data_IF_097991379867
#
_entry.id   IF_097991379867
#
_cell.length_a   1.000
_cell.length_b   1.000
_cell.length_c   1.000
_cell.angle_alpha   90.00
_cell.angle_beta   90.00
_cell.angle_gamma   90.00
#
_symmetry.space_group_name_H-M   'P 1'
#
loop_
_entity.id
_entity.type
_entity.pdbx_description
1 polymer ?
#
# COMPACT_ATOMS: atom_id res chain seq x y z
N UNK A 1 -22.08 19.32 -10.61
CA UNK A 1 -20.36 19.08 -9.73
C UNK A 1 -19.90 19.96 -9.15
N UNK A 2 -19.97 19.68 -7.90
CA UNK A 2 -18.93 21.08 -7.36
C UNK A 2 -17.47 21.05 -8.08
N UNK A 3 -17.19 22.23 -7.93
CA UNK A 3 -15.65 22.90 -8.74
C UNK A 3 -14.84 22.25 -8.06
N UNK A 4 -13.57 21.89 -8.42
CA UNK A 4 -12.56 21.67 -7.78
C UNK A 4 -11.46 22.84 -6.65
N UNK A 5 -11.76 23.00 -5.50
CA UNK A 5 -10.69 24.09 -4.97
C UNK A 5 -9.26 24.11 -5.70
N UNK A 6 -9.14 25.25 -6.20
CA UNK A 6 -7.79 25.93 -6.78
C UNK A 6 -6.35 26.01 -6.21
N UNK A 7 -6.83 26.38 -4.99
CA UNK A 7 -5.46 26.13 -4.25
C UNK A 7 -6.03 25.63 -2.75
N UNK A 8 -4.92 24.81 -2.59
CA UNK A 8 -5.75 23.12 -1.67
C UNK A 8 -4.29 23.51 -0.53
N UNK A 9 -4.11 24.86 -0.71
CA UNK A 9 -3.07 25.19 1.00
C UNK A 9 -3.84 25.55 2.06
N UNK A 10 -5.25 26.17 1.26
CA UNK A 10 -6.49 26.49 2.48
C UNK A 10 -7.20 25.61 3.27
N UNK A 11 -6.79 23.88 2.59
CA UNK A 11 -7.41 22.87 3.74
C UNK A 11 -6.67 22.64 4.96
N UNK A 12 -7.38 22.24 5.44
CA UNK A 12 -6.53 22.03 7.02
C UNK A 12 -5.48 20.60 7.15
N UNK A 13 -5.19 20.34 7.87
CA UNK A 13 -4.18 19.24 8.11
C UNK A 13 -5.14 18.52 8.67
N UNK A 14 -4.85 17.12 8.27
CA UNK A 14 -5.54 15.85 8.61
C UNK A 14 -5.85 15.47 10.11
N UNK A 15 -7.12 15.57 10.54
CA UNK A 15 -8.15 15.28 11.89
C UNK A 15 -7.23 14.13 12.56
N UNK A 16 -6.29 13.96 12.85
CA UNK A 16 -5.66 12.61 12.90
C UNK A 16 -5.45 12.11 14.12
N UNK A 17 -6.00 13.42 15.18
CA UNK A 17 -6.31 12.80 17.03
C UNK A 17 -7.86 12.24 16.74
N UNK A 18 -8.72 12.45 15.68
CA UNK A 18 -9.65 11.38 16.02
C UNK A 18 -9.87 10.16 15.76
N UNK A 19 -8.43 9.62 15.47
CA UNK A 19 -8.35 8.41 15.02
C UNK A 19 -7.68 7.53 15.66
N UNK A 20 -7.98 6.02 16.26
CA UNK A 20 -7.36 5.65 17.31
C UNK A 20 -5.71 4.78 16.52
N UNK A 21 -4.42 6.02 16.66
CA UNK A 21 -3.29 5.65 15.29
C UNK A 21 -2.87 4.81 16.07
N UNK A 22 -2.75 4.21 17.12
CA UNK A 22 -2.14 3.12 17.90
C UNK A 22 -2.68 1.51 17.54
N UNK A 23 -3.83 1.36 17.21
CA UNK A 23 -3.87 0.40 16.66
C UNK A 23 -3.55 -0.13 14.85
N UNK A 24 -3.62 1.15 14.26
CA UNK A 24 -2.72 0.96 13.07
C UNK A 24 -1.25 0.82 13.01
N UNK A 25 -0.88 1.66 13.85
CA UNK A 25 0.73 1.56 14.25
C UNK A 25 0.97 0.12 14.85
N UNK A 26 -0.32 -0.49 15.45
CA UNK A 26 -0.04 -2.01 16.05
C UNK A 26 0.20 -3.18 14.90
N UNK A 27 -0.76 -2.88 13.65
CA UNK A 27 -0.46 -3.55 12.42
C UNK A 27 0.14 -3.52 12.09
N UNK A 28 1.15 -2.29 12.22
CA UNK A 28 2.21 -2.34 11.03
C UNK A 28 2.24 -1.63 9.60
N UNK A 29 0.61 -1.07 9.75
CA UNK A 29 0.30 -0.32 8.99
C UNK A 29 1.35 1.21 8.69
N UNK A 30 1.68 1.70 7.35
CA UNK A 30 2.16 3.24 7.11
C UNK A 30 0.88 4.19 7.73
N UNK A 31 2.10 5.51 8.12
CA UNK A 31 0.99 6.60 7.98
C UNK A 31 1.08 7.68 6.78
N UNK A 32 -0.60 7.84 6.21
CA UNK A 32 -0.31 8.37 5.04
C UNK A 32 -0.63 9.89 5.22
N UNK A 33 0.13 10.39 3.49
CA UNK A 33 0.09 11.88 4.11
C UNK A 33 -0.55 11.91 2.17
N UNK A 34 -0.51 13.07 2.17
CA UNK A 34 -0.91 13.87 0.59
C UNK A 34 -0.53 15.01 -0.22
N UNK A 35 0.87 15.40 -0.73
CA UNK A 35 1.52 16.11 -0.77
C UNK A 35 0.83 16.89 -2.35
N UNK A 36 0.11 16.43 -3.43
CA UNK A 36 -0.67 16.73 -4.15
C UNK A 36 -1.87 16.35 -4.57
N UNK A 37 -2.38 16.66 -5.38
CA UNK A 37 -4.26 16.73 -6.08
C UNK A 37 -4.18 16.51 -7.25
N UNK A 38 -4.50 14.96 -7.99
CA UNK A 38 -4.50 15.76 -9.57
C UNK A 38 -3.44 14.80 -10.48
N UNK A 39 -3.56 13.93 -11.74
CA UNK A 39 -2.72 13.35 -12.78
C UNK A 39 -3.10 13.82 -13.66
N UNK A 40 -2.00 14.45 -15.00
CA UNK A 40 -2.38 15.09 -15.88
C UNK A 40 -2.16 13.82 -16.85
N UNK A 41 -2.75 12.54 -16.97
CA UNK A 41 -2.54 11.47 -17.69
C UNK A 41 -3.68 10.97 -18.34
N UNK A 42 -3.99 10.86 -19.02
CA UNK A 42 -5.28 9.89 -19.81
C UNK A 42 -5.69 8.76 -19.95
N UNK A 43 -5.40 7.45 -19.09
CA UNK A 43 -4.93 6.57 -19.18
C UNK A 43 -6.63 6.19 -18.90
N UNK A 44 -7.46 4.83 -19.35
CA UNK A 44 -8.83 5.08 -19.96
C UNK A 44 -9.41 4.15 -18.83
N UNK A 45 -8.37 3.57 -18.00
CA UNK A 45 -9.19 2.83 -16.92
C UNK A 45 -9.37 3.51 -15.12
N UNK A 46 -8.27 4.88 -15.57
CA UNK A 46 -8.41 5.73 -14.23
C UNK A 46 -9.40 6.41 -14.53
N UNK A 47 -9.85 6.51 -12.53
CA UNK A 47 -11.09 7.52 -12.16
C UNK A 47 -10.55 8.65 -11.33
N UNK A 48 -9.01 8.72 -11.67
CA UNK A 48 -8.51 9.47 -10.60
C UNK A 48 -8.92 11.06 -11.73
N UNK A 49 -8.59 10.96 -12.96
CA UNK A 49 -8.95 12.50 -13.53
C UNK A 49 -10.51 13.14 -13.77
N UNK A 50 -11.30 12.00 -13.07
CA UNK A 50 -12.76 12.28 -12.92
C UNK A 50 -13.05 12.76 -11.44
N UNK A 51 -12.02 11.74 -10.05
CA UNK A 51 -12.18 12.50 -8.70
C UNK A 51 -11.18 13.68 -8.50
N UNK A 52 -10.05 13.78 -8.93
CA UNK A 52 -9.34 15.00 -8.74
C UNK A 52 -8.88 16.15 -9.41
N UNK A 53 -9.25 15.67 -10.89
CA UNK A 53 -9.05 16.15 -11.87
C UNK A 53 -7.24 15.89 -12.55
N UNK A 54 -7.53 16.86 -13.59
CA UNK A 54 -5.71 16.80 -14.65
C UNK A 54 -5.19 17.62 -14.09
N UNK A 55 -5.44 18.39 -13.93
CA UNK A 55 -4.73 19.41 -13.76
C UNK A 55 -4.03 19.14 -12.19
N UNK A 56 -3.10 18.84 -11.85
CA UNK A 56 -2.25 18.63 -10.75
C UNK A 56 -2.08 20.01 -9.75
N UNK A 57 -2.64 19.89 -8.48
CA UNK A 57 -2.47 20.92 -7.51
C UNK A 57 -1.78 20.87 -5.95
N UNK A 58 -0.49 21.43 -6.05
CA UNK A 58 0.10 21.17 -4.85
C UNK A 58 -0.02 21.95 -3.99
N UNK A 59 0.42 21.36 -2.52
CA UNK A 59 0.68 21.54 -1.66
C UNK A 59 2.08 22.15 -1.52
N UNK A 60 2.54 23.60 -0.50
CA UNK A 60 3.40 24.24 -0.73
C UNK A 60 4.43 23.23 -0.06
N UNK A 61 5.59 23.22 -0.41
CA UNK A 61 6.81 22.83 0.19
C UNK A 61 7.16 22.37 1.67
N UNK A 62 6.72 24.02 2.03
CA UNK A 62 7.19 24.27 3.26
C UNK A 62 5.95 23.39 4.19
N UNK A 63 4.76 23.14 3.95
CA UNK A 63 3.53 22.54 4.42
C UNK A 63 3.93 20.71 4.66
N UNK A 64 4.65 20.70 3.19
CA UNK A 64 4.54 19.41 3.10
C UNK A 64 5.96 18.55 3.95
N UNK A 65 6.70 19.53 4.32
CA UNK A 65 7.67 18.77 4.74
C UNK A 65 7.40 19.20 6.44
N UNK A 66 6.30 19.94 6.84
CA UNK A 66 5.72 20.58 8.07
C UNK A 66 5.35 19.40 8.62
N UNK A 67 4.37 18.87 7.62
CA UNK A 67 3.49 17.24 7.98
C UNK A 67 4.28 16.36 8.00
N UNK A 68 5.61 16.22 7.26
CA UNK A 68 6.02 14.78 7.07
C UNK A 68 7.19 14.53 8.29
N UNK A 69 7.79 16.02 8.50
CA UNK A 69 7.95 16.11 10.15
C UNK A 69 7.43 15.51 11.30
N UNK A 70 6.33 16.23 11.25
CA UNK A 70 5.41 15.84 12.51
C UNK A 70 4.99 13.74 12.60
N UNK A 71 4.79 13.76 11.10
CA UNK A 71 4.88 11.99 11.04
C UNK A 71 5.43 11.57 11.32
N UNK A 72 6.69 11.78 11.12
CA UNK A 72 8.05 11.64 11.34
C UNK A 72 8.21 10.94 12.85
N UNK A 73 7.52 11.90 14.01
CA UNK A 73 7.40 11.58 15.38
C UNK A 73 6.99 10.77 15.97
N UNK A 74 5.68 10.23 14.81
CA UNK A 74 4.79 9.63 15.77
C UNK A 74 4.66 8.21 15.83
N UNK A 75 6.11 7.80 15.94
CA UNK A 75 6.62 6.28 15.88
C UNK A 75 5.89 4.80 14.82
N UNK A 76 5.37 5.64 13.49
CA UNK A 76 4.84 4.72 12.57
C UNK A 76 6.36 4.07 11.93
N UNK A 77 6.69 3.05 11.18
CA UNK A 77 8.19 2.96 10.99
C UNK A 77 8.03 3.41 9.13
N UNK A 78 6.94 3.77 8.74
CA UNK A 78 7.03 4.57 7.31
C UNK A 78 5.52 5.19 6.58
N UNK A 79 6.36 6.41 5.88
CA UNK A 79 5.33 7.44 5.40
C UNK A 79 5.04 6.90 3.74
N UNK A 80 3.26 6.67 3.95
CA UNK A 80 3.12 6.59 2.39
C UNK A 80 2.78 8.29 1.99
N UNK A 81 3.69 8.42 0.91
CA UNK A 81 3.07 9.57 0.21
C UNK A 81 1.58 9.04 -1.10
N UNK A 82 0.49 9.01 -0.93
CA UNK A 82 -0.30 8.70 -1.46
C UNK A 82 -0.97 9.73 -2.76
N UNK A 83 -0.40 10.19 -3.17
CA UNK A 83 -0.95 11.40 -3.81
C UNK A 83 -0.59 10.67 -5.53
N UNK A 84 -2.30 10.94 -6.23
CA UNK A 84 -2.13 10.26 -7.68
C UNK A 84 -0.86 9.93 -8.93
N UNK A 85 -0.06 11.05 -8.00
CA UNK A 85 1.31 10.87 -9.18
C UNK A 85 2.09 11.74 -8.35
N UNK A 86 2.87 11.67 -7.28
CA UNK A 86 4.20 12.45 -6.34
C UNK A 86 5.43 12.65 -7.60
N UNK A 87 5.78 12.13 -8.23
CA UNK A 87 6.71 12.37 -9.27
C UNK A 87 6.09 13.51 -10.62
N UNK A 88 4.94 13.84 -10.75
CA UNK A 88 4.31 14.95 -11.45
C UNK A 88 5.33 16.23 -12.23
N UNK A 89 5.73 16.56 -10.70
CA UNK A 89 6.54 17.30 -11.09
C UNK A 89 8.37 17.79 -10.71
N UNK A 90 9.02 17.10 -11.30
CA UNK A 90 10.35 16.64 -10.99
C UNK A 90 10.69 17.83 -9.63
N UNK A 91 11.09 19.21 -10.48
CA UNK A 91 11.39 20.05 -9.32
C UNK A 91 11.43 19.91 -8.26
N UNK A 92 9.94 20.17 -7.99
CA UNK A 92 9.31 20.23 -6.87
C UNK A 92 9.80 18.87 -5.86
N UNK A 93 9.28 17.84 -6.58
CA UNK A 93 10.55 16.67 -5.87
C UNK A 93 11.69 16.59 -5.12
N UNK A 94 12.40 17.53 -6.14
CA UNK A 94 13.91 17.77 -5.08
C UNK A 94 13.40 18.81 -4.02
N UNK A 95 12.77 19.56 -4.32
CA UNK A 95 12.65 20.80 -3.33
C UNK A 95 12.17 20.41 -2.09
N UNK A 96 11.13 19.27 -2.23
CA UNK A 96 10.93 18.04 -0.80
C UNK A 96 12.06 17.71 -0.29
N UNK A 97 12.41 17.04 -0.84
CA UNK A 97 13.99 16.24 -0.59
C UNK A 97 15.06 17.17 0.08
N UNK A 98 15.26 18.11 -0.92
CA UNK A 98 16.34 18.72 -0.23
C UNK A 98 16.00 19.78 1.47
N UNK A 99 14.77 19.95 1.07
CA UNK A 99 14.25 20.12 2.70
C UNK A 99 14.73 19.43 3.61
N UNK A 100 13.74 18.57 3.28
CA UNK A 100 13.75 16.80 4.06
C UNK A 100 15.52 16.69 4.78
N UNK A 101 16.69 16.71 3.81
CA UNK A 101 17.84 16.43 4.08
C UNK A 101 18.34 17.84 5.22
N UNK A 102 18.15 18.85 4.46
CA UNK A 102 18.07 20.31 5.12
C UNK A 102 17.82 20.59 6.71
N UNK A 103 16.57 20.06 7.16
CA UNK A 103 15.64 19.80 8.38
C UNK A 103 16.70 18.31 9.34
N UNK A 104 17.32 17.59 8.52
CA UNK A 104 18.04 16.54 9.38
C UNK A 104 16.88 15.44 9.60
N UNK A 105 15.66 15.61 8.70
CA UNK A 105 14.75 14.33 8.97
C UNK A 105 15.10 13.17 8.22
N UNK A 106 15.39 11.82 9.10
CA UNK A 106 15.65 10.63 8.99
C UNK A 106 14.78 9.79 9.54
N UNK A 107 13.61 9.23 8.28
CA UNK A 107 12.75 8.80 8.22
C UNK A 107 12.21 7.97 6.87
N UNK A 108 12.05 6.61 6.60
CA UNK A 108 11.43 6.08 5.54
C UNK A 108 10.16 5.96 5.01
N UNK A 109 10.20 6.41 3.68
CA UNK A 109 9.17 6.86 2.69
C UNK A 109 8.66 5.90 1.21
N UNK A 110 7.51 5.94 1.28
CA UNK A 110 7.33 5.43 -0.13
C UNK A 110 6.57 6.47 -0.79
N UNK A 111 6.09 6.06 -2.11
CA UNK A 111 5.28 7.42 -3.27
C UNK A 111 4.91 6.10 -4.68
N UNK A 112 3.65 7.14 -4.94
CA UNK A 112 3.56 6.89 -6.11
C UNK A 112 3.91 7.71 -7.22
N UNK A 113 4.91 6.64 -8.46
CA UNK A 113 5.51 7.09 -9.71
C UNK A 113 4.96 6.95 -11.14
N UNK A 114 5.16 7.83 -11.91
CA UNK A 114 5.32 6.54 -13.71
C UNK A 114 6.63 6.57 -13.94
N UNK A 115 7.31 5.86 -14.63
CA UNK A 115 8.59 5.51 -15.30
C UNK A 115 8.99 6.72 -15.98
N UNK A 116 8.17 6.73 -16.90
CA UNK A 116 8.59 8.34 -17.85
C UNK A 116 8.30 9.61 -16.66
N UNK A 117 8.19 9.71 -15.44
CA UNK A 117 8.87 10.99 -14.45
C UNK A 117 9.62 10.91 -13.67
N UNK A 118 10.95 9.71 -14.24
CA UNK A 118 11.96 9.69 -12.94
C UNK A 118 13.19 9.81 -13.62
N UNK A 119 14.22 10.05 -13.58
CA UNK A 119 15.61 9.87 -13.67
C UNK A 119 16.26 9.89 -12.78
N UNK A 120 17.96 9.34 -13.14
CA UNK A 120 18.93 9.23 -12.36
C UNK A 120 18.88 10.23 -10.97
N UNK A 121 19.20 11.46 -11.88
CA UNK A 121 19.16 12.74 -10.61
C UNK A 121 18.27 12.65 -9.25
N UNK A 122 16.69 12.76 -9.70
CA UNK A 122 15.69 12.44 -8.40
C UNK A 122 15.60 11.25 -7.91
N UNK A 123 15.83 10.14 -8.67
CA UNK A 123 15.76 8.91 -7.76
C UNK A 123 17.26 8.75 -6.44
N UNK A 124 18.33 9.41 -7.14
CA UNK A 124 19.37 9.46 -5.86
C UNK A 124 18.80 10.70 -4.66
N UNK A 125 18.23 12.01 -4.84
CA UNK A 125 17.95 12.59 -4.01
C UNK A 125 16.96 12.16 -3.35
N UNK A 126 15.88 11.58 -3.91
CA UNK A 126 14.68 10.56 -2.88
C UNK A 126 15.41 9.86 -2.41
N UNK A 127 16.68 8.93 -2.96
CA UNK A 127 16.69 7.83 -1.66
C UNK A 127 17.70 8.54 -1.08
N UNK A 128 18.88 9.77 -0.60
CA UNK A 128 18.98 10.49 0.55
C UNK A 128 17.99 10.73 1.56
N UNK A 129 16.96 11.49 0.88
CA UNK A 129 15.83 12.35 1.71
C UNK A 129 15.45 10.64 2.34
N UNK A 130 15.23 9.04 1.91
CA UNK A 130 14.50 8.39 3.29
C UNK A 130 13.95 7.47 1.94
N UNK A 131 13.74 7.52 0.83
CA UNK A 131 12.46 6.74 -0.13
C UNK A 131 13.14 5.69 -0.11
N UNK A 132 12.48 4.51 0.40
CA UNK A 132 12.90 3.13 0.56
C UNK A 132 11.84 1.97 -0.77
N UNK A 133 10.76 3.32 -1.25
CA UNK A 133 10.08 2.19 -2.32
C UNK A 133 9.34 3.28 -3.40
N UNK A 134 9.45 2.67 -4.33
CA UNK A 134 8.39 3.27 -5.52
C UNK A 134 7.71 2.37 -6.05
N UNK A 135 6.06 3.12 -6.16
CA UNK A 135 5.31 1.88 -6.56
C UNK A 135 4.79 2.26 -8.31
N UNK A 136 5.30 1.69 -8.99
CA UNK A 136 4.77 2.22 -10.51
C UNK A 136 3.53 1.19 -11.31
N UNK A 137 2.74 1.84 -11.81
CA UNK A 137 1.64 1.39 -12.75
C UNK A 137 2.30 0.97 -13.89
N UNK A 138 2.56 -0.27 -14.20
CA UNK A 138 3.24 -0.70 -15.28
C UNK A 138 2.06 -1.35 -16.55
N UNK A 139 1.01 -1.50 -15.65
CA UNK A 139 -0.66 -2.15 -16.48
C UNK A 139 -0.43 -3.38 -17.47
N UNK A 140 0.87 -3.18 -18.22
CA UNK A 140 0.80 -4.45 -19.17
C UNK A 140 2.43 -4.47 -19.61
N UNK A 141 2.86 -5.65 -19.89
CA UNK A 141 4.32 -6.32 -20.48
C UNK A 141 3.94 -5.91 -21.91
N UNK A 142 2.79 -5.90 -22.95
CA UNK A 142 2.74 -5.58 -24.14
C UNK A 142 2.75 -4.31 -24.49
N UNK A 143 3.03 -3.64 -25.67
CA UNK A 143 3.38 -2.31 -26.12
C UNK A 143 2.00 -2.04 -26.51
N UNK A 144 1.48 -3.32 -27.50
CA UNK A 144 0.03 -2.68 -27.90
C UNK A 144 -0.80 -2.14 -26.73
N UNK A 145 -0.99 -3.18 -25.70
CA UNK A 145 -2.07 -2.91 -24.68
C UNK A 145 -2.03 -1.69 -24.21
N UNK A 146 -0.92 -1.18 -23.69
CA UNK A 146 0.09 0.34 -22.93
C UNK A 146 -0.78 1.26 -24.21
N UNK A 147 -0.62 1.03 -25.57
CA UNK A 147 -1.09 2.38 -26.49
C UNK A 147 -2.57 1.98 -26.61
N UNK A 148 -3.25 1.35 -26.55
CA UNK A 148 -4.88 1.32 -26.46
C UNK A 148 -5.44 1.57 -25.02
N UNK A 149 -4.49 1.63 -23.96
CA UNK A 149 -4.76 1.87 -22.80
C UNK A 149 -4.86 3.68 -22.61
N UNK A 150 -4.04 4.18 -23.57
CA UNK A 150 -3.33 5.51 -23.41
C UNK A 150 -2.58 5.61 -22.17
N UNK A 151 -1.62 4.74 -21.88
CA UNK A 151 -0.73 4.60 -20.91
C UNK A 151 0.29 5.57 -21.27
N UNK A 152 0.60 5.78 -22.85
CA UNK A 152 1.65 6.88 -23.52
C UNK A 152 2.92 6.32 -22.78
N UNK A 153 3.54 5.05 -22.30
CA UNK A 153 5.07 5.19 -22.34
C UNK A 153 5.48 3.67 -23.14
N UNK A 154 6.79 3.39 -22.96
CA UNK A 154 7.12 2.11 -23.53
C UNK A 154 8.00 0.84 -22.70
N UNK A 155 8.16 -0.07 -23.26
CA UNK A 155 8.45 -2.02 -22.43
C UNK A 155 10.09 -0.93 -22.00
N UNK A 156 10.84 -0.51 -22.66
CA UNK A 156 12.05 0.69 -22.67
C UNK A 156 12.09 0.99 -21.19
N UNK A 157 11.06 1.88 -21.53
CA UNK A 157 11.54 3.22 -20.87
C UNK A 157 11.18 2.08 -19.01
N UNK A 158 10.13 1.78 -19.32
CA UNK A 158 9.62 0.38 -17.83
C UNK A 158 10.98 -0.27 -17.35
N UNK A 159 11.68 -0.99 -18.14
CA UNK A 159 12.80 -1.59 -18.12
C UNK A 159 13.94 -0.79 -17.30
N UNK A 160 14.51 0.54 -18.35
CA UNK A 160 15.50 1.66 -17.61
C UNK A 160 15.03 1.95 -16.09
N UNK A 161 13.72 2.46 -16.02
CA UNK A 161 13.17 3.06 -14.73
C UNK A 161 13.49 1.84 -13.43
N UNK A 162 12.95 0.38 -13.66
CA UNK A 162 13.22 -0.13 -12.72
C UNK A 162 14.66 -0.73 -12.58
N UNK A 163 15.52 -0.75 -13.69
CA UNK A 163 16.69 -0.87 -13.42
C UNK A 163 17.00 0.79 -12.53
N UNK A 164 17.14 1.41 -13.06
CA UNK A 164 17.86 2.67 -12.13
C UNK A 164 17.19 3.02 -10.95
N UNK A 165 15.96 2.62 -10.38
CA UNK A 165 15.59 2.19 -8.96
C UNK A 165 16.54 1.22 -7.97
N UNK A 166 16.68 0.07 -8.76
CA UNK A 166 17.72 -0.81 -7.89
C UNK A 166 19.05 -0.28 -8.07
N UNK A 167 19.60 0.01 -8.92
CA UNK A 167 21.61 0.04 -8.65
C UNK A 167 20.83 1.72 -8.01
N UNK A 168 20.41 2.96 -7.96
CA UNK A 168 20.17 3.26 -6.94
C UNK A 168 19.48 3.40 -5.39
N UNK A 169 19.53 1.77 -5.33
CA UNK A 169 18.95 1.21 -4.21
C UNK A 169 17.64 1.40 -3.58
N UNK A 170 16.71 2.31 -4.38
CA UNK A 170 15.28 2.30 -3.88
C UNK A 170 14.33 1.21 -4.56
N UNK A 171 13.40 0.02 -3.73
CA UNK A 171 13.22 -1.12 -4.08
C UNK A 171 11.41 -0.36 -5.24
N UNK A 172 11.51 -0.74 -6.77
CA UNK A 172 10.49 -0.55 -7.42
C UNK A 172 9.47 -2.08 -6.83
N UNK A 173 8.38 -1.30 -7.19
CA UNK A 173 7.50 -2.50 -7.04
C UNK A 173 6.50 -2.32 -8.17
N UNK A 174 6.37 -3.12 -8.89
CA UNK A 174 5.59 -2.59 -10.64
C UNK A 174 4.21 -3.91 -10.07
N UNK A 175 3.19 -2.57 -10.85
CA UNK A 175 1.47 -3.00 -10.63
C UNK A 175 1.70 -3.38 -11.97
N UNK A 176 0.72 -4.42 -12.49
CA UNK A 176 -0.17 -4.68 -13.35
C UNK A 176 -1.77 -4.37 -13.56
N UNK A 177 -2.55 -4.61 -14.74
CA UNK A 177 -3.76 -4.73 -14.46
C UNK A 177 -3.77 -5.81 -15.57
N UNK A 178 -5.05 -7.13 -15.05
CA UNK A 178 -5.27 -7.94 -15.96
C UNK A 178 -6.69 -8.00 -16.45
N UNK A 179 -7.22 -7.88 -17.44
CA UNK A 179 -8.19 -8.11 -17.88
C UNK A 179 -8.70 -6.35 -18.93
N UNK A 180 -7.29 -5.57 -19.18
CA UNK A 180 -7.09 -4.40 -20.09
C UNK A 180 -8.15 -4.84 -21.98
N UNK A 181 -8.98 -3.59 -22.32
CA UNK A 181 -8.99 -3.91 -23.81
C UNK A 181 -8.33 -4.37 -24.54
N UNK A 182 -8.56 -5.23 -25.15
CA UNK A 182 -8.07 -6.12 -26.23
C UNK A 182 -7.04 -7.32 -25.41
N UNK A 183 -6.65 -7.92 -24.48
CA UNK A 183 -6.19 -8.72 -24.00
C UNK A 183 -6.57 -9.89 -24.34
N UNK A 184 -5.57 -10.78 -24.19
CA UNK A 184 -6.25 -12.47 -24.60
C UNK A 184 -5.38 -12.93 -23.77
N UNK A 185 -5.18 -14.31 -23.58
CA UNK A 185 -4.11 -15.39 -22.90
C UNK A 185 -3.16 -15.23 -23.59
N UNK A 186 -2.67 -15.21 -24.33
CA UNK A 186 -1.19 -14.47 -25.14
C UNK A 186 -0.85 -13.68 -24.19
N UNK A 187 -0.85 -12.21 -24.83
CA UNK A 187 -0.38 -11.41 -24.28
C UNK A 187 -1.07 -10.96 -22.55
N UNK A 188 -1.57 -11.95 -21.51
CA UNK A 188 -1.50 -11.93 -20.30
C UNK A 188 -0.09 -12.46 -20.30
N UNK A 189 -0.13 -13.56 -20.67
CA UNK A 189 0.96 -14.55 -20.38
C UNK A 189 2.39 -13.77 -20.41
N UNK A 190 2.66 -13.12 -21.65
CA UNK A 190 3.86 -12.08 -22.51
C UNK A 190 3.70 -11.02 -20.97
N UNK A 191 2.86 -10.80 -20.51
CA UNK A 191 2.82 -9.55 -19.19
C UNK A 191 3.41 -9.55 -17.60
N UNK A 192 3.10 -11.34 -17.91
CA UNK A 192 3.19 -12.35 -16.31
C UNK A 192 4.84 -12.67 -16.61
N UNK A 193 5.36 -12.69 -18.06
CA UNK A 193 6.67 -13.08 -17.99
C UNK A 193 7.66 -11.59 -18.14
N UNK A 194 7.15 -10.59 -18.56
CA UNK A 194 7.78 -9.26 -18.34
C UNK A 194 7.85 -9.19 -17.14
N UNK A 195 7.03 -9.73 -16.18
CA UNK A 195 6.37 -8.92 -15.15
C UNK A 195 7.76 -9.42 -14.32
N UNK A 196 7.80 -11.05 -14.35
CA UNK A 196 8.95 -12.24 -14.05
C UNK A 196 10.55 -11.45 -13.85
N UNK A 197 10.68 -11.02 -14.98
CA UNK A 197 12.35 -10.38 -15.65
C UNK A 197 12.39 -9.38 -15.22
N UNK A 198 11.50 -8.37 -15.29
CA UNK A 198 12.46 -7.10 -15.35
C UNK A 198 12.08 -6.49 -13.41
N UNK A 199 11.40 -7.14 -12.91
CA UNK A 199 11.20 -6.81 -11.13
C UNK A 199 10.84 -7.84 -10.62
N UNK A 200 11.73 -7.83 -9.42
CA UNK A 200 11.35 -9.14 -8.20
C UNK A 200 10.34 -8.81 -7.16
N UNK A 201 9.50 -7.77 -7.19
CA UNK A 201 8.37 -6.55 -6.72
C UNK A 201 7.52 -6.64 -7.01
N UNK A 202 6.25 -7.59 -7.73
CA UNK A 202 5.66 -6.69 -8.54
C UNK A 202 3.92 -7.45 -7.82
N UNK A 203 2.93 -7.21 -8.54
CA UNK A 203 1.56 -7.77 -8.21
C UNK A 203 0.64 -7.45 -9.44
N UNK A 204 -0.49 -8.24 -9.47
CA UNK A 204 -1.39 -8.56 -10.70
C UNK A 204 -2.59 -8.05 -9.55
N UNK A 205 -3.59 -6.97 -10.42
CA UNK A 205 -4.55 -6.60 -10.02
C UNK A 205 -5.73 -6.74 -11.30
N UNK A 206 -6.73 -7.43 -11.15
CA UNK A 206 -8.15 -7.22 -12.16
C UNK A 206 -8.72 -5.82 -12.53
N UNK A 207 -9.23 -5.56 -13.24
CA UNK A 207 -9.80 -4.46 -14.21
C UNK A 207 -10.93 -4.51 -13.65
N UNK A 208 -10.82 -2.63 -12.81
CA UNK A 208 -12.57 -2.89 -12.35
C UNK A 208 -12.74 -1.48 -12.86
N UNK A 209 -13.61 -1.50 -14.22
CA UNK A 209 -14.12 -0.37 -14.50
C UNK A 209 -15.28 0.75 -13.84
N UNK A 210 -14.51 1.95 -13.06
CA UNK A 210 -15.25 2.83 -12.29
C UNK A 210 -16.01 3.53 -13.25
N UNK A 211 -17.28 4.21 -12.77
CA UNK A 211 -17.99 4.76 -13.47
C UNK A 211 -17.08 6.27 -14.02
N UNK A 212 -17.52 6.72 -15.01
CA UNK A 212 -16.84 7.99 -15.78
C UNK A 212 -15.50 7.59 -16.07
N UNK A 213 -14.93 6.43 -16.27
CA UNK A 213 -13.80 5.77 -16.80
C UNK A 213 -14.13 5.69 -18.06
N UNK A 214 -13.27 6.33 -19.23
CA UNK A 214 -13.40 6.12 -20.55
C UNK A 214 -13.63 4.64 -20.84
N UNK A 215 -13.36 3.38 -20.19
CA UNK A 215 -13.35 1.99 -21.24
C UNK A 215 -14.64 1.30 -20.39
N UNK A 216 -14.91 2.30 -19.47
CA UNK A 216 -16.96 1.90 -18.86
C UNK A 216 -17.93 2.61 -19.56
N UNK A 217 -17.32 3.87 -19.76
CA UNK A 217 -18.18 4.87 -20.97
C UNK A 217 -18.70 4.40 -22.16
N UNK A 218 -17.57 3.71 -22.25
CA UNK A 218 -17.16 3.13 -24.14
C UNK A 218 -16.63 1.81 -24.11
N UNK A 219 -18.00 0.82 -23.01
CA UNK A 219 -17.82 -0.46 -23.05
C UNK A 219 -17.53 -1.32 -24.65
N UNK A 220 -18.41 -0.88 -25.00
CA UNK A 220 -18.91 -2.20 -26.33
C UNK A 220 -18.13 -1.18 -27.11
N UNK A 221 -17.67 -0.04 -27.41
CA UNK A 221 -16.17 0.24 -28.44
C UNK A 221 -15.15 -0.67 -28.14
N UNK A 222 -14.65 -1.02 -26.68
CA UNK A 222 -13.53 -1.31 -26.40
C UNK A 222 -14.12 -3.10 -26.36
N UNK A 223 -14.93 -3.55 -26.63
CA UNK A 223 -15.00 -4.96 -26.91
C UNK A 223 -15.26 -5.53 -25.45
N UNK A 224 -15.45 -4.59 -24.33
CA UNK A 224 -16.15 -4.88 -23.28
C UNK A 224 -17.57 -5.31 -23.17
N UNK A 225 -17.63 -6.38 -21.89
CA UNK A 225 -19.09 -6.17 -20.89
C UNK A 225 -18.92 -6.22 -19.42
N UNK A 226 -19.71 -5.36 -19.01
CA UNK A 226 -19.82 -5.07 -17.53
C UNK A 226 -20.67 -5.93 -17.11
N UNK A 227 -20.31 -7.33 -16.13
CA UNK A 227 -20.86 -8.06 -15.42
C UNK A 227 -21.73 -7.80 -14.10
N UNK A 228 -21.32 -6.70 -13.88
CA UNK A 228 -22.41 -6.14 -12.52
C UNK A 228 -22.01 -5.11 -12.38
N UNK A 229 -23.49 -4.53 -10.89
CA UNK A 229 -23.52 -3.44 -10.84
C UNK A 229 -23.29 -3.29 -9.20
N UNK A 230 -23.03 -4.18 -8.82
CA UNK A 230 -22.73 -4.39 -7.35
C UNK A 230 -21.48 -4.04 -6.80
N UNK A 231 -21.02 -2.93 -6.16
CA UNK A 231 -20.13 -1.72 -6.08
C UNK A 231 -19.60 -2.64 -4.92
N UNK A 232 -19.47 -3.29 -4.33
CA UNK A 232 -18.99 -3.98 -3.57
C UNK A 232 -18.04 -5.22 -3.58
N UNK A 233 -18.04 -5.10 -4.72
CA UNK A 233 -16.92 -6.39 -6.20
C UNK A 233 -15.84 -5.48 -6.81
N UNK A 234 -16.19 -4.04 -6.82
CA UNK A 234 -15.04 -3.32 -7.56
C UNK A 234 -13.51 -3.07 -6.61
N UNK A 235 -13.14 -3.73 -6.11
CA UNK A 235 -12.09 -3.81 -5.25
C UNK A 235 -10.72 -4.27 -5.69
N UNK A 236 -10.86 -4.80 -7.31
CA UNK A 236 -9.85 -5.34 -8.06
C UNK A 236 -8.95 -6.38 -7.85
N UNK A 237 -9.74 -7.45 -7.03
CA UNK A 237 -9.44 -8.63 -6.93
C UNK A 237 -10.60 -9.92 -7.40
N UNK A 238 -11.15 -9.67 -7.68
CA UNK A 238 -12.41 -10.13 -8.96
C UNK A 238 -13.01 -9.26 -10.14
N UNK A 239 -13.27 -10.20 -10.74
CA UNK A 239 -13.88 -10.01 -12.15
C UNK A 239 -15.37 -8.97 -11.90
N UNK A 240 -15.09 -8.31 -12.40
CA UNK A 240 -16.59 -7.38 -12.62
C UNK A 240 -16.48 -6.70 -14.65
N UNK A 241 -16.24 -7.31 -15.01
CA UNK A 241 -15.92 -7.15 -16.96
C UNK A 241 -15.40 -8.17 -17.29
N UNK A 242 -15.80 -8.40 -18.89
CA UNK A 242 -14.59 -9.23 -19.60
C UNK A 242 -14.72 -8.27 -20.66
N UNK A 243 -13.43 -9.36 -20.93
CA UNK A 243 -13.68 -8.96 -22.94
C UNK A 243 -13.88 -10.07 -23.87
N UNK A 244 -14.26 -9.42 -24.67
CA UNK A 244 -14.50 -10.42 -26.11
C UNK A 244 -13.67 -11.54 -26.31
N UNK A 245 -12.20 -11.31 -25.83
CA UNK A 245 -10.57 -11.79 -26.19
C UNK A 245 -10.33 -12.78 -24.99
N UNK A 246 -10.84 -12.53 -23.97
CA UNK A 246 -10.49 -12.98 -22.22
C UNK A 246 -11.89 -13.15 -21.72
N UNK A 247 -12.45 -14.03 -21.54
CA UNK A 247 -13.49 -14.16 -20.34
C UNK A 247 -12.91 -14.13 -18.96
N UNK A 248 -13.83 -13.51 -17.98
CA UNK A 248 -13.50 -13.36 -16.69
C UNK A 248 -12.91 -14.77 -15.79
N UNK A 249 -13.72 -15.79 -16.29
CA UNK A 249 -13.35 -16.61 -15.19
C UNK A 249 -11.65 -16.85 -15.88
N UNK A 250 -11.19 -16.95 -16.74
CA UNK A 250 -9.74 -16.91 -16.84
C UNK A 250 -8.77 -15.73 -16.34
N UNK A 251 -9.40 -14.44 -16.07
CA UNK A 251 -8.74 -13.73 -15.41
C UNK A 251 -8.54 -13.98 -14.27
N UNK A 252 -9.96 -14.24 -13.02
CA UNK A 252 -9.91 -14.38 -11.96
C UNK A 252 -9.25 -15.82 -11.82
N UNK A 253 -9.39 -16.95 -12.87
CA UNK A 253 -7.96 -18.15 -12.51
C UNK A 253 -6.30 -17.83 -12.61
N UNK A 254 -5.99 -16.89 -13.63
CA UNK A 254 -4.69 -16.37 -13.19
C UNK A 254 -4.23 -15.66 -12.21
N UNK A 255 -5.27 -14.88 -11.71
CA UNK A 255 -5.00 -13.52 -10.86
C UNK A 255 -4.90 -14.94 -9.34
N UNK A 256 -5.88 -15.52 -9.10
CA UNK A 256 -5.74 -16.54 -7.93
C UNK A 256 -4.74 -17.77 -8.00
N UNK A 257 -4.46 -17.92 -9.17
CA UNK A 257 -3.41 -18.82 -9.45
C UNK A 257 -1.88 -18.45 -8.60
N UNK A 258 -2.14 -17.16 -9.37
CA UNK A 258 -0.62 -16.25 -8.56
C UNK A 258 -0.43 -15.78 -7.22
N UNK A 259 -2.10 -15.47 -6.52
CA UNK A 259 -2.24 -15.02 -4.96
C UNK A 259 -2.02 -16.28 -4.37
N UNK A 260 -2.56 -17.48 -5.10
CA UNK A 260 -2.40 -18.93 -4.71
C UNK A 260 -1.19 -19.59 -4.22
N UNK A 261 0.15 -18.82 -5.44
CA UNK A 261 1.22 -19.56 -5.35
C UNK A 261 2.27 -18.41 -4.30
N UNK A 262 1.75 -17.24 -3.97
CA UNK A 262 2.20 -16.93 -2.82
C UNK A 262 1.63 -17.35 -1.57
N UNK A 263 0.72 -17.30 -1.14
CA UNK A 263 0.02 -17.56 -0.12
C UNK A 263 0.06 -19.51 -0.17
N UNK A 264 1.26 -19.94 -1.12
CA UNK A 264 1.85 -21.35 -0.38
C UNK A 264 3.05 -21.16 -0.55
N UNK A 265 3.46 -20.31 -0.70
CA UNK A 265 5.19 -20.00 -0.19
C UNK A 265 5.14 -19.61 1.84
N UNK A 266 3.76 -18.13 1.63
CA UNK A 266 3.92 -18.33 3.06
C UNK A 266 3.44 -19.45 4.34
N UNK A 267 2.29 -20.13 3.54
CA UNK A 267 1.78 -21.62 4.58
C UNK A 267 3.19 -22.31 4.36
N UNK A 268 3.84 -22.39 3.84
CA UNK A 268 5.12 -23.55 3.29
C UNK A 268 6.10 -22.77 5.15
N UNK A 269 7.00 -21.42 4.26
CA UNK A 269 7.34 -20.84 6.06
C UNK A 269 6.83 -20.91 7.08
N UNK A 270 5.23 -20.51 7.34
CA UNK A 270 4.72 -21.10 8.93
C UNK A 270 4.80 -22.40 9.26
N UNK A 271 4.55 -23.46 8.16
CA UNK A 271 4.96 -25.12 9.00
C UNK A 271 6.42 -25.52 8.76
N UNK A 272 6.76 -24.81 8.16
CA UNK A 272 8.88 -24.98 8.89
C UNK A 272 8.65 -24.23 10.48
N UNK A 273 8.82 -23.05 10.11
CA UNK A 273 8.75 -22.20 11.72
C UNK A 273 8.06 -22.63 12.78
N UNK A 274 7.16 -23.84 12.43
CA UNK A 274 6.23 -24.41 13.73
C UNK A 274 6.77 -25.83 13.99
N UNK A 275 7.35 -26.44 12.95
CA UNK A 275 8.30 -27.71 12.95
C UNK A 275 9.77 -27.80 13.97
N UNK A 276 9.97 -26.57 13.86
CA UNK A 276 11.44 -26.10 14.48
C UNK A 276 12.62 -26.00 13.44
N UNK A 277 12.13 -25.69 11.98
CA UNK A 277 13.10 -26.03 11.25
C UNK A 277 13.66 -24.85 10.67
N UNK A 278 15.30 -25.01 10.43
CA UNK A 278 15.61 -23.38 10.20
C UNK A 278 15.60 -22.78 8.74
N UNK A 279 15.39 -21.45 9.07
CA UNK A 279 14.90 -20.63 7.78
C UNK A 279 16.23 -19.40 7.82
N UNK A 280 15.88 -18.87 6.45
CA UNK A 280 16.27 -18.12 6.28
C UNK A 280 16.29 -16.44 6.98
N UNK A 281 17.22 -15.81 7.30
CA UNK A 281 17.24 -14.26 8.15
C UNK A 281 15.65 -13.66 7.59
N UNK A 282 15.35 -13.66 5.98
CA UNK A 282 14.51 -12.85 5.49
C UNK A 282 13.39 -13.63 5.88
N UNK A 283 13.25 -15.05 5.94
CA UNK A 283 11.55 -16.77 6.08
C UNK A 283 11.29 -15.55 7.25
N UNK A 284 12.28 -15.55 8.25
CA UNK A 284 11.66 -15.59 9.71
C UNK A 284 11.30 -14.19 10.11
N UNK A 285 12.35 -13.36 9.36
CA UNK A 285 11.59 -11.67 9.43
C UNK A 285 10.04 -11.84 9.36
N UNK A 286 9.82 -12.38 7.68
CA UNK A 286 8.43 -12.55 7.04
C UNK A 286 7.66 -13.57 8.33
N UNK A 287 7.75 -14.37 8.40
CA UNK A 287 7.20 -15.03 9.74
C UNK A 287 7.02 -14.63 11.12
N UNK A 288 7.96 -13.91 11.58
CA UNK A 288 7.71 -13.07 12.72
C UNK A 288 6.13 -11.75 12.86
N UNK A 289 6.72 -10.83 11.42
CA UNK A 289 5.45 -10.36 10.53
C UNK A 289 4.46 -10.43 10.42
N UNK A 290 4.25 -11.94 9.90
CA UNK A 290 2.55 -12.64 9.81
C UNK A 290 2.34 -12.31 10.89
N UNK A 291 3.01 -13.30 12.03
CA UNK A 291 2.48 -14.01 13.21
C UNK A 291 2.20 -12.20 14.27
N UNK A 292 3.25 -11.46 13.95
CA UNK A 292 2.86 -10.32 14.55
C UNK A 292 1.21 -9.74 14.31
N UNK A 293 0.75 -9.90 12.97
CA UNK A 293 -0.10 -8.94 12.05
C UNK A 293 -1.59 -10.03 12.98
N UNK A 294 -1.06 -11.15 12.35
CA UNK A 294 -2.60 -12.53 12.85
C UNK A 294 -2.94 -11.81 14.64
N UNK A 295 -2.08 -11.51 15.35
CA UNK A 295 -1.88 -10.97 17.19
C UNK A 295 -2.78 -10.16 16.85
N UNK A 296 -2.08 -9.27 16.19
CA UNK A 296 -2.55 -7.36 16.05
C UNK A 296 -4.40 -7.64 15.97
N UNK A 297 -4.61 -8.78 14.64
CA UNK A 297 -5.54 -8.48 14.36
C UNK A 297 -6.52 -9.31 15.28
N UNK A 298 -6.66 -9.78 16.12
CA UNK A 298 -7.40 -10.71 17.23
C UNK A 298 -7.18 -9.90 17.93
N UNK A 299 -6.77 -9.13 18.71
CA UNK A 299 -6.48 -8.47 19.59
C UNK A 299 -7.39 -6.94 19.29
N UNK A 300 -6.98 -6.42 18.18
CA UNK A 300 -8.15 -5.51 17.92
C UNK A 300 -9.96 -5.91 16.91
N UNK A 301 -9.58 -6.83 17.06
CA UNK A 301 -10.77 -7.07 16.01
C UNK A 301 -11.99 -7.84 17.37
N UNK A 302 -11.31 -8.42 18.29
CA UNK A 302 -11.91 -8.93 19.33
C UNK A 302 -12.07 -8.32 20.82
N UNK A 303 -12.13 -6.74 20.34
CA UNK A 303 -11.80 -5.57 21.32
C UNK A 303 -11.07 -5.98 22.72
N UNK A 304 -10.20 -6.73 22.94
CA UNK A 304 -9.06 -7.58 24.11
C UNK A 304 -8.88 -6.76 25.29
N UNK A 305 -8.15 -5.29 24.88
CA UNK A 305 -8.32 -4.23 25.10
C UNK A 305 -8.77 -3.73 26.47
N UNK A 306 -10.12 -3.48 25.49
CA UNK A 306 -11.51 -2.79 25.65
C UNK A 306 -12.28 -3.23 26.61
N UNK A 307 -12.08 -5.18 27.21
CA UNK A 307 -13.08 -6.09 27.00
C UNK A 307 -12.16 -5.98 28.74
N UNK A 308 -10.89 -6.09 28.83
CA UNK A 308 -10.21 -6.47 29.60
C UNK A 308 -10.39 -5.25 30.68
N UNK A 309 -10.17 -3.83 30.20
CA UNK A 309 -10.44 -2.83 31.14
C UNK A 309 -11.77 -2.70 31.17
N UNK A 310 -12.91 -3.06 31.25
CA UNK A 310 -14.22 -2.42 31.25
C UNK A 310 -14.52 -3.74 32.53
N UNK A 311 -14.22 -5.25 32.24
CA UNK A 311 -14.60 -5.92 33.33
C UNK A 311 -13.71 -5.97 34.60
N UNK A 312 -12.97 -4.28 34.64
CA UNK A 312 -11.66 -4.42 36.02
C UNK A 312 -11.18 -5.94 36.28
N UNK A 313 -10.73 -5.99 35.29
CA UNK A 313 -9.82 -7.52 35.62
C UNK A 313 -8.64 -7.16 36.50
N UNK A 314 -8.17 -8.02 37.39
CA UNK A 314 -7.09 -7.79 38.26
C UNK A 314 -5.97 -8.64 37.67
N UNK A 315 -4.66 -8.18 38.31
CA UNK A 315 -3.04 -8.95 37.56
C UNK A 315 -2.32 -8.55 37.10
N UNK A 316 -2.77 -6.86 36.39
CA UNK A 316 -2.01 -6.08 35.84
C UNK A 316 -1.60 -6.83 34.57
N UNK A 317 -0.57 -6.43 33.96
CA UNK A 317 -0.02 -6.60 32.39
C UNK A 317 -0.13 -8.26 32.47
N UNK A 318 0.41 -9.26 33.49
CA UNK A 318 0.43 -10.23 33.48
C UNK A 318 -1.26 -11.05 33.24
N UNK A 319 -2.16 -10.44 34.23
CA UNK A 319 -3.05 -10.54 34.39
C UNK A 319 -4.00 -10.27 32.91
N UNK A 320 -3.42 -9.24 32.30
CA UNK A 320 -3.87 -9.26 30.64
C UNK A 320 -3.23 -9.82 29.65
N UNK A 321 -1.66 -10.46 29.70
CA UNK A 321 -1.37 -11.26 28.91
C UNK A 321 -2.32 -12.48 29.12
N UNK A 322 -2.22 -13.03 30.08
CA UNK A 322 -2.93 -14.12 30.35
C UNK A 322 -4.78 -14.53 29.96
N UNK A 323 -5.76 -13.40 30.15
CA UNK A 323 -6.95 -13.11 29.41
C UNK A 323 -6.56 -12.85 27.94
N UNK A 324 -5.48 -12.37 27.14
CA UNK A 324 -5.29 -12.30 25.85
C UNK A 324 -4.85 -14.21 24.87
N UNK A 325 -4.51 -14.39 26.18
CA UNK A 325 -3.91 -16.13 25.63
C UNK A 325 -5.21 -17.05 25.93
N UNK A 326 -5.98 -16.59 26.93
CA UNK A 326 -6.91 -17.33 26.55
C UNK A 326 -8.26 -17.18 25.65
N UNK A 327 -8.04 -15.57 25.21
CA UNK A 327 -8.98 -15.63 24.27
C UNK A 327 -8.92 -15.56 22.63
N UNK A 328 -7.71 -15.52 22.52
CA UNK A 328 -7.06 -15.50 21.36
C UNK A 328 -6.61 -17.01 20.85
N UNK A 329 -6.81 -18.04 21.59
CA UNK A 329 -5.83 -19.34 21.68
C UNK A 329 -4.69 -19.17 21.37
N UNK A 330 -3.82 -17.92 21.26
CA UNK A 330 -2.46 -18.14 20.79
C UNK A 330 -1.69 -18.32 22.36
N UNK A 331 -0.69 -19.19 21.88
CA UNK A 331 0.08 -19.79 23.17
C UNK A 331 1.45 -18.62 23.83
N UNK A 332 1.32 -18.55 24.81
CA UNK A 332 1.50 -17.86 25.78
C UNK A 332 2.89 -16.74 25.91
N UNK A 333 3.77 -17.14 25.54
CA UNK A 333 4.91 -16.46 24.99
C UNK A 333 5.26 -15.59 23.92
N UNK A 334 3.95 -16.02 22.55
CA UNK A 334 3.87 -15.13 21.53
C UNK A 334 3.55 -13.97 22.11
N UNK A 335 2.05 -14.59 22.67
CA UNK A 335 1.04 -13.11 24.04
C UNK A 335 2.59 -12.16 24.41
N UNK A 336 2.88 -12.63 24.97
CA UNK A 336 3.75 -11.91 25.98
C UNK A 336 5.02 -11.04 25.27
N UNK A 337 5.54 -11.86 24.54
CA UNK A 337 6.62 -11.26 23.25
C UNK A 337 5.89 -10.22 23.02
N UNK A 338 4.64 -10.08 21.80
CA UNK A 338 3.86 -8.86 21.17
C UNK A 338 2.96 -8.28 22.23
N UNK A 339 2.64 -8.33 23.46
CA UNK A 339 2.15 -7.48 24.27
C UNK A 339 3.17 -6.48 24.96
N UNK A 340 4.40 -7.05 25.33
CA UNK A 340 5.63 -6.28 25.45
C UNK A 340 6.00 -5.15 24.30
N UNK A 341 5.93 -6.06 23.01
CA UNK A 341 6.68 -5.09 21.78
C UNK A 341 5.13 -3.53 21.83
N UNK A 342 4.29 -3.87 21.80
CA UNK A 342 3.30 -3.09 22.07
C UNK A 342 3.48 -1.96 22.98
N UNK A 343 3.59 -1.98 24.42
CA UNK A 343 4.10 -1.38 25.43
C UNK A 343 5.02 -0.18 25.10
N UNK A 344 6.35 -1.44 24.37
CA UNK A 344 7.60 -0.41 23.81
C UNK A 344 7.36 0.41 22.33
N UNK A 345 6.51 -0.16 21.78
CA UNK A 345 6.21 0.75 20.91
C UNK A 345 5.10 2.16 21.30
N UNK A 346 4.58 2.25 22.55
CA UNK A 346 3.39 3.00 22.63
C UNK A 346 2.38 3.10 22.22
N UNK A 347 1.98 1.52 21.82
CA UNK A 347 0.76 1.74 20.86
C UNK A 347 0.09 1.00 22.15
N UNK A 348 0.47 0.60 23.74
CA UNK A 348 -0.82 0.55 25.04
C UNK A 348 0.20 1.67 25.37
N UNK A 349 -1.16 1.84 26.65
CA UNK A 349 -0.64 2.65 27.98
C UNK A 349 -1.10 1.90 28.90
N UNK A 350 -0.68 1.80 30.55
CA UNK A 350 -1.14 1.22 31.69
C UNK A 350 -1.48 2.06 32.93
N UNK A 351 -2.41 2.40 33.48
CA UNK A 351 -2.73 3.24 34.32
C UNK A 351 -3.18 2.60 35.65
N UNK A 352 -2.57 2.32 36.59
CA UNK A 352 -2.50 2.04 37.95
C UNK A 352 -3.99 2.88 38.60
N UNK A 353 -4.83 2.53 39.06
CA UNK A 353 -5.39 3.28 39.98
C UNK A 353 -5.95 2.35 41.47
N UNK A 354 -5.33 2.43 42.24
CA UNK A 354 -5.66 1.55 43.68
C UNK A 354 -5.67 0.00 43.02
N UNK A 355 -6.49 -0.86 43.44
CA UNK A 355 -6.20 -2.24 42.89
C UNK A 355 -6.47 -2.87 41.66
N UNK A 356 -6.95 -1.78 40.99
CA UNK A 356 -7.12 -2.15 39.64
C UNK A 356 -5.88 -1.84 38.02
N UNK A 357 -6.01 -2.36 37.38
CA UNK A 357 -5.22 -1.87 35.94
C UNK A 357 -5.72 -1.81 34.63
N UNK A 358 -5.83 -0.37 34.52
CA UNK A 358 -6.28 0.08 33.08
C UNK A 358 -5.55 -0.05 32.11
N UNK A 359 -5.63 -1.22 30.66
CA UNK A 359 -4.79 -1.12 30.30
C UNK A 359 -5.41 -0.34 28.33
N UNK A 360 -5.14 0.55 28.64
CA UNK A 360 -5.98 1.22 26.92
C UNK A 360 -4.92 1.46 25.78
N UNK A 361 -5.44 1.66 24.51
CA UNK A 361 -4.85 1.88 23.25
C UNK A 361 -4.11 3.35 23.56
N UNK A 362 -3.13 4.01 23.09
CA UNK A 362 -2.34 5.17 23.29
C UNK A 362 -3.02 6.05 22.62
#
# INVERSE_FOLDING_TARGET
>A
TREFISDINILPYPARHLVQLSKYKALGLPINMITSRGCPFECIFCVGSKMVGRRVRYFDTKRVVDEFQMLSTMGFKQINIVDDLFTSHKKRCVEICEEILRRGIRHEWTAFARVDTVNRELLEIMKKAGCSMLCFGIESGVQEILDRVKKKTTLEKIEKALALCREVGILPMASYIMGLPGETPETVKQTMDFAKSTCNSYGFHILAPFPGTEVRDKAEEYGMRILTSDWDKYDANQSVCESIYLPHEEVDRIVNEFNGGINRLIVGMLNKHDRGEALSEEDLAMVNGITSLDFNYKLINGKMVEQFSDQKRDGGINGFIDYVTEQSGLEKELVTREVDRLFKMGCLTRNDSGETTRITWS
#
